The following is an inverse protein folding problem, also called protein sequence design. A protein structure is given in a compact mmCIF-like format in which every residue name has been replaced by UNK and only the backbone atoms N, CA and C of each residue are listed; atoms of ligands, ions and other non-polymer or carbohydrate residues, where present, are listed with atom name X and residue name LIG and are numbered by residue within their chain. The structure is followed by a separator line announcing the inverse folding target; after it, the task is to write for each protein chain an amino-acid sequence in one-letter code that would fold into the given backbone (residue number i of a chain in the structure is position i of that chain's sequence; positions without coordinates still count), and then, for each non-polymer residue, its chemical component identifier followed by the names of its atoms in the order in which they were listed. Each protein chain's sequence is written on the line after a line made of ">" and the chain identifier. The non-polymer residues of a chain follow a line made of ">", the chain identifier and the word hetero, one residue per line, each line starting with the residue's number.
data_IF_128781432404
#
_entry.id   IF_128781432404
#
_cell.length_a   1.000
_cell.length_b   1.000
_cell.length_c   1.000
_cell.angle_alpha   90.00
_cell.angle_beta   90.00
_cell.angle_gamma   90.00
#
_symmetry.space_group_name_H-M   'P 1'
#
loop_
_entity.id
_entity.type
_entity.pdbx_description
1 polymer ?
#
# COMPACT_ATOMS: atom_id res chain seq x y z
N UNK A 1 16.37 30.36 -45.61
CA UNK A 1 15.73 29.52 -45.39
C UNK A 1 14.61 29.29 -44.26
N UNK A 2 13.35 29.35 -44.43
CA UNK A 2 12.16 29.11 -43.76
C UNK A 2 12.31 27.90 -43.30
N UNK A 3 12.08 27.98 -41.26
CA UNK A 3 12.01 26.95 -40.86
C UNK A 3 10.25 27.20 -40.46
N UNK A 4 9.79 26.07 -40.78
CA UNK A 4 8.61 25.52 -41.18
C UNK A 4 8.40 25.34 -39.22
N UNK A 5 7.42 26.04 -38.73
CA UNK A 5 6.50 26.22 -37.72
C UNK A 5 5.75 25.03 -37.85
N UNK A 6 5.93 23.48 -37.04
CA UNK A 6 4.85 22.78 -36.94
C UNK A 6 3.24 23.30 -36.74
N UNK A 7 2.13 22.86 -37.17
CA UNK A 7 0.99 23.67 -37.06
C UNK A 7 0.26 23.08 -35.73
N UNK A 8 -0.22 23.96 -34.65
CA UNK A 8 -0.53 23.22 -33.58
C UNK A 8 -2.00 22.49 -33.82
N UNK A 9 -2.78 22.27 -34.83
CA UNK A 9 -3.65 21.66 -34.87
C UNK A 9 -3.84 19.78 -35.26
N UNK A 10 -2.87 19.57 -35.07
CA UNK A 10 -2.77 18.02 -35.05
C UNK A 10 -1.99 17.55 -34.07
N UNK A 11 -2.14 17.99 -32.87
CA UNK A 11 -1.86 17.28 -31.47
C UNK A 11 -3.44 16.97 -30.68
N UNK A 12 -4.51 17.45 -31.52
CA UNK A 12 -5.70 16.90 -30.83
C UNK A 12 -6.48 15.47 -31.38
N UNK A 13 -5.60 14.52 -31.94
CA UNK A 13 -5.80 12.97 -32.58
C UNK A 13 -5.38 12.13 -31.49
N UNK A 14 -4.67 12.19 -30.61
CA UNK A 14 -4.19 11.13 -29.71
C UNK A 14 -5.38 10.70 -28.52
N UNK A 15 -5.79 9.33 -28.71
CA UNK A 15 -6.16 9.78 -27.25
C UNK A 15 -5.85 10.02 -26.08
N UNK A 16 -6.30 10.89 -24.80
CA UNK A 16 -5.86 11.15 -23.45
C UNK A 16 -5.11 10.11 -22.81
N UNK A 17 -5.84 8.99 -23.17
CA UNK A 17 -5.90 7.30 -22.59
C UNK A 17 -3.98 6.71 -23.02
N UNK A 18 -3.52 7.31 -24.20
CA UNK A 18 -1.67 6.83 -24.48
C UNK A 18 -1.14 7.95 -23.85
N UNK A 19 -1.04 9.05 -23.66
CA UNK A 19 -0.64 9.96 -23.02
C UNK A 19 -0.49 9.88 -21.55
N UNK A 20 -1.75 9.19 -20.96
CA UNK A 20 -1.88 9.22 -19.40
C UNK A 20 -0.89 7.57 -19.03
N UNK A 21 -1.00 6.61 -20.01
CA UNK A 21 -0.52 5.34 -20.27
C UNK A 21 1.34 5.50 -19.63
N UNK A 22 1.56 6.49 -21.03
CA UNK A 22 3.19 6.89 -20.99
C UNK A 22 3.74 7.72 -19.66
N UNK A 23 2.72 8.42 -19.02
CA UNK A 23 3.21 9.32 -17.94
C UNK A 23 3.56 8.29 -16.07
N UNK A 24 2.62 6.99 -16.73
CA UNK A 24 2.77 6.16 -15.33
C UNK A 24 4.06 5.69 -15.27
N UNK A 25 4.82 5.31 -16.66
CA UNK A 25 5.63 3.99 -16.69
C UNK A 25 7.14 5.15 -16.64
N UNK A 26 7.11 6.33 -17.13
CA UNK A 26 8.21 6.58 -17.13
C UNK A 26 8.67 7.39 -15.97
N UNK A 27 8.28 7.06 -14.80
CA UNK A 27 8.77 7.21 -13.20
C UNK A 27 9.60 6.37 -12.57
N UNK A 28 9.82 5.18 -13.34
CA UNK A 28 10.45 3.73 -12.82
C UNK A 28 11.73 4.09 -12.55
N UNK A 29 12.74 4.73 -13.47
CA UNK A 29 14.19 4.80 -13.17
C UNK A 29 14.84 6.28 -12.65
N UNK A 30 14.41 6.58 -11.66
CA UNK A 30 15.09 7.52 -10.54
C UNK A 30 15.55 7.06 -9.42
N UNK A 31 17.08 6.96 -9.57
CA UNK A 31 17.64 6.28 -8.03
C UNK A 31 17.13 6.94 -6.91
N UNK A 32 16.28 6.27 -6.44
CA UNK A 32 16.16 7.08 -4.60
C UNK A 32 14.21 7.29 -4.91
N UNK A 33 13.78 6.87 -5.68
CA UNK A 33 12.20 7.28 -5.46
C UNK A 33 11.30 5.85 -5.00
N UNK A 34 11.32 5.65 -3.96
CA UNK A 34 10.32 4.66 -3.95
C UNK A 34 8.89 4.54 -4.57
N UNK A 35 9.17 3.31 -4.90
CA UNK A 35 7.86 3.11 -5.70
C UNK A 35 6.30 3.24 -5.13
N UNK A 36 5.47 3.74 -5.59
CA UNK A 36 4.46 4.53 -4.67
C UNK A 36 3.38 3.45 -4.91
N UNK A 37 3.16 3.58 -5.91
CA UNK A 37 2.16 2.05 -6.67
C UNK A 37 2.63 0.97 -6.81
N UNK A 38 2.57 -0.21 -6.50
CA UNK A 38 3.09 -1.72 -6.73
C UNK A 38 1.89 -2.52 -7.12
N UNK A 39 1.88 -3.07 -8.28
CA UNK A 39 1.02 -3.75 -8.50
C UNK A 39 1.13 -5.99 -8.90
N UNK A 40 0.60 -6.40 -8.00
CA UNK A 40 0.66 -7.92 -7.68
C UNK A 40 0.03 -9.30 -7.92
N UNK A 41 0.22 -9.83 -8.90
CA UNK A 41 -0.65 -11.00 -8.98
C UNK A 41 -0.13 -12.20 -9.50
N UNK A 42 -0.99 -13.21 -8.41
CA UNK A 42 -0.38 -14.76 -8.71
C UNK A 42 -0.91 -15.33 -9.96
N UNK A 43 0.42 -15.45 -10.45
CA UNK A 43 0.73 -16.01 -11.70
C UNK A 43 1.51 -17.80 -11.48
N UNK A 44 0.52 -18.94 -11.92
CA UNK A 44 1.58 -20.52 -11.72
C UNK A 44 1.72 -20.50 -9.90
N UNK A 45 0.91 -20.11 -9.33
CA UNK A 45 1.24 -20.48 -7.61
C UNK A 45 2.42 -19.34 -6.95
N UNK A 46 3.00 -18.56 -8.14
CA UNK A 46 3.73 -17.53 -7.35
C UNK A 46 3.59 -16.30 -7.26
N UNK A 47 3.83 -15.30 -6.57
CA UNK A 47 3.56 -14.27 -6.82
C UNK A 47 4.32 -13.06 -7.61
N UNK A 48 3.80 -12.32 -8.40
CA UNK A 48 4.00 -11.71 -9.06
C UNK A 48 4.15 -10.01 -9.06
N UNK A 49 5.16 -9.23 -9.65
CA UNK A 49 4.98 -7.90 -9.92
C UNK A 49 4.67 -7.57 -11.76
N UNK A 50 3.28 -7.26 -12.25
CA UNK A 50 2.92 -6.59 -13.28
C UNK A 50 2.85 -5.45 -13.09
N UNK A 51 2.19 -4.79 -14.55
CA UNK A 51 3.05 -3.39 -14.71
C UNK A 51 1.62 -2.93 -14.76
N UNK A 52 0.56 -3.38 -15.03
CA UNK A 52 -0.91 -3.17 -15.86
C UNK A 52 -1.86 -4.19 -15.03
N UNK A 53 -3.07 -3.20 -14.13
CA UNK A 53 -4.25 -3.64 -13.24
C UNK A 53 -4.34 -4.85 -13.94
N UNK A 54 -4.80 -6.51 -13.50
CA UNK A 54 -5.73 -7.19 -13.87
C UNK A 54 -6.79 -7.57 -13.18
N UNK A 55 -7.70 -8.46 -13.43
CA UNK A 55 -8.48 -8.79 -12.69
C UNK A 55 -7.41 -9.63 -11.65
N UNK A 56 -8.07 -9.98 -10.13
CA UNK A 56 -7.57 -10.49 -9.06
C UNK A 56 -6.08 -10.44 -8.39
N UNK A 57 -5.65 -8.84 -9.45
CA UNK A 57 -4.49 -8.21 -8.73
C UNK A 57 -4.50 -7.53 -7.25
N UNK A 58 -3.61 -7.59 -6.54
CA UNK A 58 -3.49 -6.78 -5.43
C UNK A 58 -2.45 -5.66 -5.90
N UNK A 59 -3.02 -4.01 -5.60
CA UNK A 59 -2.55 -3.01 -5.61
C UNK A 59 -2.28 -2.49 -4.64
N UNK A 60 -0.69 -2.51 -4.05
CA UNK A 60 -0.16 -1.41 -2.74
C UNK A 60 0.19 -0.27 -3.12
N UNK A 61 -0.44 0.81 -2.95
CA UNK A 61 -0.04 1.87 -2.42
C UNK A 61 0.37 2.59 -1.00
N UNK A 62 1.98 2.76 -1.30
CA UNK A 62 2.85 3.54 -0.31
C UNK A 62 2.98 5.03 -0.57
N UNK A 63 2.33 5.52 0.38
CA UNK A 63 2.67 7.01 0.59
C UNK A 63 1.97 7.59 -0.65
N UNK A 64 0.96 7.53 -1.34
CA UNK A 64 0.79 8.12 -2.87
C UNK A 64 0.63 9.36 -2.84
N UNK A 65 0.57 10.16 -3.64
CA UNK A 65 0.41 11.27 -4.03
C UNK A 65 -1.10 11.64 -4.10
N UNK A 66 -1.43 12.86 -3.98
CA UNK A 66 -2.39 13.20 -4.68
C UNK A 66 -3.28 12.94 -5.85
N UNK A 67 -2.32 13.03 -6.79
CA UNK A 67 -2.45 12.61 -8.14
C UNK A 67 -2.81 11.19 -8.32
N UNK A 68 -2.16 10.09 -7.73
CA UNK A 68 -2.20 8.85 -7.69
C UNK A 68 -3.53 8.54 -6.78
N UNK A 69 -3.98 9.38 -5.76
CA UNK A 69 -5.40 8.90 -5.43
C UNK A 69 -6.37 9.37 -6.51
N UNK A 70 -6.16 10.32 -6.87
CA UNK A 70 -7.55 10.85 -7.70
C UNK A 70 -7.31 9.87 -9.06
N UNK A 71 -6.32 9.56 -9.67
CA UNK A 71 -6.00 8.56 -10.78
C UNK A 71 -6.67 7.69 -10.49
N UNK A 72 -6.39 6.67 -9.23
CA UNK A 72 -6.86 5.76 -8.92
C UNK A 72 -8.21 5.66 -8.42
N UNK A 73 -8.68 6.60 -7.73
CA UNK A 73 -10.13 7.37 -7.63
C UNK A 73 -11.02 6.98 -8.81
N UNK A 74 -10.77 7.68 -9.82
CA UNK A 74 -11.39 7.59 -10.95
C UNK A 74 -11.52 6.18 -12.15
N UNK A 75 -10.57 5.47 -11.45
CA UNK A 75 -10.06 4.40 -12.37
C UNK A 75 -10.62 2.97 -11.96
N UNK A 76 -11.13 3.27 -10.61
CA UNK A 76 -11.46 1.86 -9.85
C UNK A 76 -13.07 1.92 -9.24
N UNK A 77 -13.46 3.34 -9.00
CA UNK A 77 -14.81 3.79 -8.59
C UNK A 77 -14.49 3.73 -7.58
N UNK A 78 -13.39 3.84 -6.55
CA UNK A 78 -13.10 4.03 -4.79
C UNK A 78 -13.01 5.90 -4.72
N UNK A 79 -14.22 5.85 -3.45
CA UNK A 79 -13.88 7.49 -2.76
C UNK A 79 -12.36 7.73 -2.57
N UNK A 80 -12.46 9.24 -2.94
CA UNK A 80 -10.69 9.81 -2.74
C UNK A 80 -10.42 9.67 -1.18
N UNK A 81 -11.60 10.12 -0.22
CA UNK A 81 -11.56 9.97 0.79
C UNK A 81 -11.08 8.61 1.83
N UNK A 82 -11.72 7.51 0.58
CA UNK A 82 -11.58 6.47 1.46
C UNK A 82 -10.08 5.92 1.03
N UNK A 83 -9.27 6.44 -0.22
CA UNK A 83 -7.89 5.79 -0.33
C UNK A 83 -6.71 6.97 0.37
N UNK A 84 -7.77 8.14 0.99
CA UNK A 84 -6.78 8.86 1.88
C UNK A 84 -6.89 8.20 3.41
N UNK A 85 -7.70 8.13 3.73
CA UNK A 85 -8.03 8.14 5.17
C UNK A 85 -6.75 6.98 5.98
N UNK A 86 -5.98 5.76 5.39
CA UNK A 86 -4.79 5.15 5.62
C UNK A 86 -3.85 6.46 5.88
N UNK A 87 -3.79 7.32 5.34
CA UNK A 87 -2.55 8.64 5.58
C UNK A 87 -2.75 9.36 6.23
N UNK A 88 -3.97 9.28 7.09
CA UNK A 88 -3.80 10.32 8.74
C UNK A 88 -3.22 9.29 9.74
N UNK A 89 -2.50 9.86 10.46
CA UNK A 89 -1.62 8.69 11.90
C UNK A 89 -2.85 8.54 12.81
N UNK A 90 -3.95 9.42 13.01
CA UNK A 90 -5.04 9.24 13.97
C UNK A 90 -6.15 9.15 13.28
N UNK A 91 -6.24 8.01 12.45
CA UNK A 91 -7.50 7.68 11.48
C UNK A 91 -7.58 6.42 12.42
N UNK A 92 -8.82 6.05 12.63
CA UNK A 92 -9.45 5.31 13.28
C UNK A 92 -9.48 3.69 13.24
N UNK A 93 -9.44 2.57 12.96
CA UNK A 93 -9.49 1.29 12.80
C UNK A 93 -10.79 0.90 12.98
N UNK A 94 -11.76 0.80 11.98
CA UNK A 94 -13.15 0.47 11.48
C UNK A 94 -13.14 -0.18 10.19
N UNK A 95 -14.45 -0.73 9.58
CA UNK A 95 -15.26 -1.45 8.02
C UNK A 95 -16.29 -0.83 7.90
N UNK A 96 -15.56 -0.72 6.39
CA UNK A 96 -17.05 0.54 6.02
C UNK A 96 -17.55 -0.10 5.18
N UNK A 97 -18.87 -0.32 4.59
CA UNK A 97 -19.26 -1.22 3.60
C UNK A 97 -19.77 -0.35 2.33
N UNK A 98 -19.52 -0.37 1.51
CA UNK A 98 -19.77 0.75 0.07
C UNK A 98 -20.49 0.00 -0.94
N UNK A 99 -20.86 0.64 -1.92
CA UNK A 99 -21.68 -0.17 -2.72
C UNK A 99 -20.68 -1.54 -3.46
N UNK A 100 -19.82 -0.68 -4.55
CA UNK A 100 -18.96 -1.46 -4.70
C UNK A 100 -17.47 -1.91 -4.31
N UNK A 101 -17.49 -1.32 -3.13
CA UNK A 101 -16.01 -2.29 -2.48
C UNK A 101 -16.63 -1.87 -0.90
N UNK A 102 -15.34 -2.32 -0.07
CA UNK A 102 -15.33 -2.78 1.21
C UNK A 102 -13.91 -2.41 1.77
N UNK A 103 -14.05 -0.98 2.49
CA UNK A 103 -12.72 -0.47 3.56
C UNK A 103 -12.56 -0.91 4.86
N UNK A 104 -11.68 -1.33 4.94
CA UNK A 104 -11.38 -2.17 6.49
C UNK A 104 -9.73 -1.06 6.76
N UNK A 105 -9.88 -0.51 7.62
CA UNK A 105 -8.81 0.23 8.87
C UNK A 105 -8.42 -0.43 9.86
N UNK A 106 -7.14 -0.51 9.86
CA UNK A 106 -6.45 -1.21 10.92
C UNK A 106 -5.63 -0.79 11.01
N UNK A 107 -4.79 -0.57 12.50
CA UNK A 107 -3.56 0.18 12.75
C UNK A 107 -2.64 -1.32 12.76
N UNK A 108 -1.25 -1.25 11.76
CA UNK A 108 -0.30 -1.84 12.21
C UNK A 108 0.83 -1.54 12.93
N UNK A 109 1.50 -1.99 13.80
CA UNK A 109 2.63 -1.92 14.38
C UNK A 109 3.97 -1.46 13.57
N UNK A 110 4.65 -0.52 13.86
CA UNK A 110 5.94 0.15 13.13
C UNK A 110 6.93 0.53 14.26
N UNK A 111 8.26 0.31 14.08
CA UNK A 111 9.41 0.43 14.79
C UNK A 111 9.92 1.79 14.15
N UNK A 112 10.08 2.93 14.49
CA UNK A 112 10.80 4.07 13.91
C UNK A 112 12.24 4.34 15.11
N UNK A 113 13.27 4.47 14.40
CA UNK A 113 14.84 4.61 14.80
C UNK A 113 15.09 5.92 15.38
N UNK A 114 14.98 6.53 16.66
CA UNK A 114 15.29 7.58 16.67
C UNK A 114 16.41 8.05 18.00
N UNK A 115 17.32 8.32 17.60
CA UNK A 115 18.31 8.62 18.40
C UNK A 115 19.03 7.11 18.79
N UNK A 116 19.65 6.58 18.13
CA UNK A 116 20.04 5.30 18.67
C UNK A 116 19.01 4.52 19.29
N UNK A 117 17.75 4.83 18.97
CA UNK A 117 16.62 3.74 19.93
C UNK A 117 15.21 3.71 19.12
N UNK A 118 14.76 2.64 19.25
CA UNK A 118 13.37 2.17 18.57
C UNK A 118 12.55 2.49 19.25
N UNK A 119 11.71 2.98 18.74
CA UNK A 119 10.61 3.41 19.17
C UNK A 119 9.34 2.51 18.61
N UNK A 120 8.58 2.48 19.16
CA UNK A 120 7.22 1.62 19.19
C UNK A 120 6.16 2.10 18.84
N UNK A 121 5.59 2.18 17.62
CA UNK A 121 4.07 3.05 17.51
C UNK A 121 3.12 2.25 16.07
N UNK A 122 2.56 2.97 15.88
CA UNK A 122 1.52 2.32 14.84
C UNK A 122 0.76 3.26 13.75
N UNK A 123 0.41 2.65 12.96
CA UNK A 123 0.04 3.29 11.71
C UNK A 123 -1.21 2.78 10.90
N UNK A 124 -2.23 3.47 10.49
CA UNK A 124 -3.42 2.74 9.46
C UNK A 124 -2.45 2.38 8.56
N UNK A 125 -3.50 1.27 7.98
CA UNK A 125 -3.90 0.16 7.07
C UNK A 125 -4.79 0.57 6.23
N UNK A 126 -4.92 0.59 5.15
CA UNK A 126 -6.10 0.66 4.57
C UNK A 126 -5.91 -0.37 3.84
N UNK A 127 -7.11 -2.23 3.48
CA UNK A 127 -7.48 -2.96 2.42
C UNK A 127 -8.75 -2.11 2.11
N UNK A 128 -8.97 -2.20 0.93
CA UNK A 128 -10.09 -1.79 -0.26
C UNK A 128 -10.35 -3.28 -0.55
N UNK A 129 -11.22 -3.62 -0.71
CA UNK A 129 -11.55 -5.17 -1.33
C UNK A 129 -12.99 -4.84 -2.43
N UNK A 130 -12.34 -4.51 -3.67
CA UNK A 130 -13.49 -4.35 -4.49
C UNK A 130 -13.77 -6.43 -5.42
N UNK A 131 -14.99 -6.17 -6.18
CA UNK A 131 -15.15 -7.13 -6.44
C UNK A 131 -13.82 -7.66 -7.57
N UNK A 132 -13.43 -7.34 -8.15
CA UNK A 132 -12.49 -7.53 -9.09
C UNK A 132 -10.82 -7.72 -8.37
N UNK A 133 -10.47 -6.57 -7.72
CA UNK A 133 -9.18 -6.88 -6.73
C UNK A 133 -9.37 -6.20 -5.42
N UNK A 134 -8.17 -6.39 -4.81
CA UNK A 134 -7.34 -6.02 -3.59
C UNK A 134 -6.70 -5.02 -3.83
N UNK A 135 -6.74 -3.51 -2.83
CA UNK A 135 -6.10 -2.35 -2.18
C UNK A 135 -5.46 -2.81 -1.23
N UNK A 136 -4.21 -1.95 -0.90
CA UNK A 136 -3.65 -1.81 0.56
C UNK A 136 -3.17 -0.42 0.12
N UNK A 137 -3.63 0.56 1.14
CA UNK A 137 -2.79 1.59 1.13
C UNK A 137 -2.16 2.15 2.39
N UNK A 138 -1.17 2.57 2.49
CA UNK A 138 -0.26 2.88 4.02
C UNK A 138 0.69 4.09 3.61
N UNK A 139 1.23 4.48 4.80
CA UNK A 139 1.90 6.01 5.11
C UNK A 139 3.28 5.42 4.36
N UNK A 140 4.08 4.34 4.88
CA UNK A 140 5.29 3.77 4.90
C UNK A 140 4.76 2.15 4.64
N UNK A 141 6.28 1.78 4.30
CA UNK A 141 6.09 0.21 3.95
C UNK A 141 5.99 -0.59 5.39
N UNK A 142 5.54 -1.54 5.46
CA UNK A 142 4.96 -1.96 6.80
C UNK A 142 5.77 -3.58 6.39
N UNK A 143 6.42 -4.27 7.49
CA UNK A 143 6.64 -5.30 7.14
C UNK A 143 5.37 -6.66 7.45
N UNK A 144 4.09 -5.87 7.91
CA UNK A 144 2.52 -7.11 7.61
C UNK A 144 2.59 -7.40 6.07
N UNK A 145 2.82 -5.85 5.13
CA UNK A 145 2.75 -6.21 3.71
C UNK A 145 4.02 -6.90 2.73
N UNK A 146 5.23 -6.21 3.17
CA UNK A 146 6.74 -6.54 2.40
C UNK A 146 6.99 -8.38 2.40
N UNK A 147 6.17 -9.27 3.59
CA UNK A 147 6.70 -10.48 3.02
C UNK A 147 5.56 -11.25 1.93
N UNK A 148 4.21 -10.45 1.93
CA UNK A 148 3.51 -11.19 0.47
C UNK A 148 3.99 -10.62 -0.57
N UNK A 149 4.73 -9.46 -0.63
CA UNK A 149 5.29 -8.69 -2.06
C UNK A 149 6.59 -9.81 -1.98
N UNK A 150 7.35 -9.85 -1.43
CA UNK A 150 8.57 -11.42 -1.44
C UNK A 150 7.91 -12.68 -1.83
N UNK A 151 7.14 -12.88 -1.50
CA UNK A 151 6.37 -14.48 -2.06
C UNK A 151 6.92 -15.18 -0.53
N UNK A 152 6.98 -14.57 0.76
CA UNK A 152 7.66 -15.62 1.90
C UNK A 152 5.98 -15.65 2.65
N UNK A 153 5.31 -15.84 2.10
CA UNK A 153 3.72 -16.21 2.74
C UNK A 153 3.18 -17.38 2.31
N UNK A 154 3.09 -18.52 3.04
CA UNK A 154 2.70 -19.95 2.06
C UNK A 154 1.06 -19.86 2.07
N UNK A 155 0.83 -20.28 0.87
CA UNK A 155 -0.67 -20.72 0.62
C UNK A 155 -1.57 -19.10 0.21
N UNK A 156 -0.55 -18.04 0.08
CA UNK A 156 -0.51 -16.89 -0.63
C UNK A 156 -1.20 -16.55 -2.17
N UNK A 157 -2.39 -16.01 -2.26
CA UNK A 157 -2.90 -16.09 -3.76
C UNK A 157 -3.43 -14.45 -3.58
N UNK A 158 -3.23 -14.11 -4.85
CA UNK A 158 -4.05 -12.69 -4.93
C UNK A 158 -5.47 -12.39 -5.26
N UNK A 159 -6.24 -13.88 -6.00
CA UNK A 159 -7.37 -13.96 -6.21
C UNK A 159 -8.44 -14.44 -4.62
N UNK A 160 -7.91 -15.13 -3.72
CA UNK A 160 -8.00 -15.43 -2.56
C UNK A 160 -8.36 -14.24 -1.44
N UNK A 161 -9.81 -13.26 -1.77
CA UNK A 161 -9.35 -11.86 -1.12
C UNK A 161 -9.37 -12.28 0.13
N UNK A 162 -10.36 -12.85 0.30
CA UNK A 162 -10.73 -12.94 1.90
C UNK A 162 -9.82 -13.78 2.45
N UNK A 163 -9.41 -14.82 2.26
CA UNK A 163 -7.74 -15.24 2.51
C UNK A 163 -6.79 -14.66 2.96
N UNK A 164 -6.45 -13.71 1.93
CA UNK A 164 -5.50 -12.47 2.06
C UNK A 164 -5.80 -11.59 3.41
N UNK A 165 -6.56 -10.81 2.94
CA UNK A 165 -7.83 -10.01 4.43
C UNK A 165 -6.70 -10.95 5.68
N UNK A 166 -7.72 -12.33 5.69
CA UNK A 166 -7.17 -13.03 6.97
C UNK A 166 -5.57 -13.39 6.97
N UNK A 167 -4.98 -13.32 6.67
CA UNK A 167 -3.32 -13.59 6.39
C UNK A 167 -2.66 -12.47 7.09
N UNK A 168 -2.96 -10.97 6.46
CA UNK A 168 -2.78 -9.35 6.78
C UNK A 168 -3.13 -9.16 8.35
N UNK A 169 -4.20 -9.90 8.78
CA UNK A 169 -4.60 -9.39 9.92
C UNK A 169 -4.09 -10.72 11.20
N UNK A 170 -3.90 -12.02 11.17
CA UNK A 170 -3.15 -12.63 11.32
C UNK A 170 -1.61 -12.42 11.71
N UNK A 171 -0.99 -11.60 10.42
CA UNK A 171 0.44 -11.60 10.64
C UNK A 171 0.54 -10.05 11.65
N UNK A 172 -0.27 -8.87 11.33
CA UNK A 172 -0.51 -7.40 12.02
C UNK A 172 -0.61 -8.21 13.43
N UNK A 173 -1.36 -9.31 14.14
CA UNK A 173 -1.53 -9.71 15.04
C UNK A 173 -0.43 -10.69 15.58
N UNK A 174 0.66 -10.53 15.59
CA UNK A 174 1.54 -12.09 15.18
C UNK A 174 2.85 -10.95 15.56
N UNK A 175 2.73 -9.30 15.11
CA UNK A 175 3.73 -8.59 15.24
C UNK A 175 3.40 -7.95 16.33
N UNK A 176 2.05 -7.25 16.34
CA UNK A 176 2.12 -6.86 17.82
C UNK A 176 2.38 -7.55 19.05
N UNK A 177 2.21 -9.30 19.11
CA UNK A 177 2.59 -10.00 19.68
C UNK A 177 3.82 -10.12 20.58
N UNK A 178 4.99 -10.01 19.71
CA UNK A 178 5.83 -9.68 19.25
C UNK A 178 6.95 -8.26 19.96
N UNK A 179 6.22 -7.41 18.91
CA UNK A 179 6.72 -6.07 19.76
C UNK A 179 6.09 -5.98 21.09
N UNK A 180 5.06 -6.03 21.39
CA UNK A 180 4.84 -6.28 23.44
C UNK A 180 5.45 -7.63 24.14
N UNK A 181 5.99 -8.03 23.82
CA UNK A 181 7.29 -9.01 24.20
C UNK A 181 8.59 -8.48 24.40
N UNK A 182 9.23 -7.46 23.58
CA UNK A 182 9.89 -6.95 23.54
C UNK A 182 9.77 -5.29 24.40
N UNK A 183 8.73 -4.90 24.85
CA UNK A 183 8.61 -3.74 25.18
C UNK A 183 8.45 -4.15 26.82
N UNK A 184 7.92 -5.13 27.08
CA UNK A 184 7.69 -5.51 28.29
C UNK A 184 8.92 -6.51 28.93
N UNK A 185 9.91 -7.15 28.32
CA UNK A 185 11.24 -6.91 28.96
C UNK A 185 12.06 -6.03 28.78
N UNK A 186 11.35 -4.68 28.09
CA UNK A 186 12.38 -3.62 28.14
C UNK A 186 12.36 -2.78 29.70
N UNK A 187 10.98 -2.53 29.61
CA UNK A 187 9.88 -2.42 31.13
C UNK A 187 10.66 -3.44 32.46
N UNK A 188 10.76 -4.45 32.14
CA UNK A 188 11.03 -5.24 32.99
C UNK A 188 13.18 -4.68 33.50
N UNK A 189 13.52 -4.48 32.70
CA UNK A 189 15.40 -4.49 33.07
C UNK A 189 15.16 -2.97 33.41
N UNK A 190 14.37 -2.06 33.32
CA UNK A 190 14.42 -0.50 34.23
C UNK A 190 13.89 -0.61 35.49
N UNK A 191 12.46 -1.81 35.85
CA UNK A 191 12.30 -1.76 37.31
C UNK A 191 13.30 -2.12 38.01
N UNK A 192 14.05 -3.44 37.29
CA UNK A 192 15.33 -4.11 37.97
C UNK A 192 16.00 -2.83 38.40
N UNK A 193 16.55 -1.92 38.01
CA UNK A 193 17.61 -0.89 38.23
C UNK A 193 17.02 -0.12 38.70
N UNK A 194 15.66 0.17 39.09
CA UNK A 194 15.29 1.46 39.91
C UNK A 194 14.92 0.51 41.50
N UNK A 195 15.63 -0.48 41.62
CA UNK A 195 15.16 -1.27 42.76
C UNK A 195 17.04 -1.92 43.54
N UNK A 196 17.47 -1.29 42.86
CA UNK A 196 19.12 -0.91 43.55
C UNK A 196 19.04 0.17 43.56
#
# INVERSE_FOLDING_TARGET
>A
QKICKPNLLELTKFPVQIIMENVFFEKQEMEGVQFVVRIFKTIEGAIHQIQEPQEDCWIAMTNPTATEIFEMSERFGIEVDDLRAPLDEEERSRIEVEDNYTLILVDVPMIEERNDKDWYGTIPLGIIVTKKMIFTVCLEDTQVLTRFMEGRVRNFFTYMKTRFILQILYRNATMYLHYLRIIDKKSEQVEEKLHM
#
